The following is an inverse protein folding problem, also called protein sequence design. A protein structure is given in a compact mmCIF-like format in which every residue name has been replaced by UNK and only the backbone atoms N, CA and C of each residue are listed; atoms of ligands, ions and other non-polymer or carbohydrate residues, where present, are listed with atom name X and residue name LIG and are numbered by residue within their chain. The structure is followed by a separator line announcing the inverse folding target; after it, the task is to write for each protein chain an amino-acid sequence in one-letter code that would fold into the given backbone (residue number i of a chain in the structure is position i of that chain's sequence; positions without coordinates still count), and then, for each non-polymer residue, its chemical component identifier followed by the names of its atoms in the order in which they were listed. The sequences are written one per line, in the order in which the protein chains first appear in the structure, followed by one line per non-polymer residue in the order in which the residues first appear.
data_IF_424518137303
#
_entry.id   IF_424518137303
#
_cell.length_a   1.000
_cell.length_b   1.000
_cell.length_c   1.000
_cell.angle_alpha   90.00
_cell.angle_beta   90.00
_cell.angle_gamma   90.00
#
_symmetry.space_group_name_H-M   'P 1'
#
loop_
_entity.id
_entity.type
_entity.pdbx_description
1 polymer ?
#
# COMPACT_ATOMS: atom_id res chain seq x y z
N UNK A 1 8.19 -3.46 -0.61
CA UNK A 1 8.31 -2.18 -1.34
C UNK A 1 9.64 -2.77 -2.49
N UNK A 2 10.01 -2.04 -3.34
CA UNK A 2 11.40 -2.26 -4.03
C UNK A 2 12.18 -1.06 -3.16
N UNK A 3 11.69 0.11 -3.12
CA UNK A 3 12.89 0.78 -2.04
C UNK A 3 13.25 -0.14 -1.13
N UNK A 4 12.32 -0.56 -0.29
CA UNK A 4 13.07 -0.74 1.27
C UNK A 4 13.56 -2.66 0.97
N UNK A 5 13.54 -3.11 -0.04
CA UNK A 5 13.70 -4.48 -0.47
C UNK A 5 15.24 -4.00 -0.75
N UNK A 6 15.71 -3.19 -2.05
CA UNK A 6 16.47 -2.80 -2.45
C UNK A 6 17.60 -2.18 -1.23
N UNK A 7 17.01 -1.07 0.13
CA UNK A 7 17.85 -0.68 0.70
C UNK A 7 18.26 -1.77 2.45
N UNK A 8 17.23 -2.89 2.22
CA UNK A 8 17.18 -3.73 3.57
C UNK A 8 17.45 -5.06 3.17
N UNK A 9 17.31 -5.22 2.19
CA UNK A 9 17.02 -6.90 1.97
C UNK A 9 16.21 -7.61 2.54
N UNK A 10 16.05 -8.74 1.40
CA UNK A 10 14.84 -9.59 1.96
C UNK A 10 15.23 -10.73 2.67
N UNK A 11 14.77 -11.32 3.47
CA UNK A 11 15.09 -12.83 4.00
C UNK A 11 14.14 -13.71 3.67
N UNK A 12 14.80 -14.66 2.96
CA UNK A 12 14.09 -15.72 2.02
C UNK A 12 13.67 -15.51 0.74
N UNK A 13 12.43 -16.37 -0.04
CA UNK A 13 12.33 -16.12 -1.16
C UNK A 13 10.52 -15.83 -0.82
N UNK A 14 10.34 -14.34 -0.09
CA UNK A 14 9.42 -14.11 0.39
C UNK A 14 9.03 -12.64 -0.01
N UNK A 15 10.31 -11.99 -0.16
CA UNK A 15 10.28 -10.48 -0.87
C UNK A 15 10.21 -9.49 0.50
N UNK A 16 9.97 -10.00 1.69
CA UNK A 16 9.41 -9.26 2.59
C UNK A 16 10.57 -9.07 3.41
N UNK A 17 10.72 -7.58 4.15
CA UNK A 17 11.85 -7.23 5.16
C UNK A 17 11.20 -7.36 6.49
N UNK A 18 11.57 -8.33 7.16
CA UNK A 18 10.73 -8.27 8.63
C UNK A 18 10.13 -7.29 9.64
N UNK A 19 11.82 -6.70 10.01
CA UNK A 19 11.44 -5.19 10.56
C UNK A 19 10.65 -4.14 10.04
N UNK A 20 10.59 -4.21 8.79
CA UNK A 20 9.53 -3.08 8.49
C UNK A 20 7.89 -3.55 8.56
N UNK A 21 7.66 -4.48 8.77
CA UNK A 21 6.95 -5.28 8.90
C UNK A 21 6.43 -5.26 10.72
N UNK A 22 7.18 -5.45 11.51
CA UNK A 22 6.68 -5.04 12.50
C UNK A 22 6.46 -3.77 12.82
N UNK A 23 7.29 -2.88 12.25
CA UNK A 23 6.69 -1.54 12.59
C UNK A 23 5.61 -1.07 11.88
N UNK A 24 5.54 -1.31 10.84
CA UNK A 24 3.97 -1.27 10.22
C UNK A 24 2.55 -1.84 11.52
N UNK A 25 2.83 -3.20 12.02
CA UNK A 25 2.11 -3.53 13.08
C UNK A 25 1.57 -2.87 13.91
N UNK A 26 3.01 -2.26 14.82
CA UNK A 26 2.66 -1.13 15.67
C UNK A 26 1.94 -0.28 15.47
N UNK A 27 2.27 0.79 14.46
CA UNK A 27 1.42 1.78 13.90
C UNK A 27 0.19 1.25 13.74
N UNK A 28 -0.22 0.76 12.96
CA UNK A 28 -1.74 0.04 12.82
C UNK A 28 -2.37 -0.43 14.10
N UNK A 29 -1.61 -0.38 15.24
CA UNK A 29 -2.54 -1.15 16.28
C UNK A 29 -2.83 0.18 17.09
N UNK A 30 -1.74 1.11 17.31
CA UNK A 30 -1.72 1.87 18.07
C UNK A 30 -3.00 3.12 16.71
N UNK A 31 -2.89 3.22 15.83
CA UNK A 31 -3.82 4.15 14.82
C UNK A 31 -5.51 3.95 15.43
N UNK A 32 -5.73 2.61 15.58
CA UNK A 32 -7.07 1.92 16.13
C UNK A 32 -7.16 2.13 17.33
N UNK A 33 -6.50 2.73 18.59
CA UNK A 33 -6.51 2.69 20.04
C UNK A 33 -6.96 4.17 19.57
N UNK A 34 -6.18 4.96 19.09
CA UNK A 34 -6.32 6.68 18.55
C UNK A 34 -7.80 6.63 18.08
N UNK A 35 -7.87 6.09 17.14
CA UNK A 35 -9.59 6.26 16.30
C UNK A 35 -10.28 6.08 17.48
N UNK A 36 -10.61 4.73 18.51
CA UNK A 36 -11.42 4.88 19.35
C UNK A 36 -11.35 5.77 20.30
N UNK A 37 -10.28 6.54 20.94
CA UNK A 37 -10.30 7.87 21.38
C UNK A 37 -10.85 8.99 20.81
N UNK A 38 -10.43 9.22 19.90
CA UNK A 38 -11.07 10.15 18.75
C UNK A 38 -12.62 9.78 18.87
N UNK A 39 -13.40 8.58 18.77
CA UNK A 39 -14.55 8.60 18.44
C UNK A 39 -15.47 8.64 19.74
N UNK A 40 -14.66 8.32 21.06
CA UNK A 40 -14.62 8.62 22.25
C UNK A 40 -15.45 9.78 22.64
N UNK A 41 -14.14 11.26 22.30
CA UNK A 41 -14.14 12.39 22.37
C UNK A 41 -14.96 13.59 21.78
N UNK A 42 -15.33 13.05 20.50
CA UNK A 42 -16.01 13.79 19.62
C UNK A 42 -17.30 12.59 19.28
N UNK A 43 -18.32 13.03 19.70
CA UNK A 43 -19.48 12.09 19.39
C UNK A 43 -20.17 12.45 18.38
N UNK A 44 -19.92 14.14 17.79
CA UNK A 44 -20.63 14.45 17.09
C UNK A 44 -19.71 14.17 15.48
N UNK A 45 -18.49 13.59 15.52
CA UNK A 45 -18.15 13.34 14.33
C UNK A 45 -17.40 11.75 14.08
N UNK A 46 -17.41 11.43 13.19
CA UNK A 46 -16.77 9.43 12.88
C UNK A 46 -15.36 9.27 12.51
N UNK A 47 -14.97 8.79 13.14
CA UNK A 47 -13.68 8.30 12.89
C UNK A 47 -13.29 7.14 12.23
N UNK A 48 -12.96 6.38 11.17
CA UNK A 48 -13.09 5.00 10.99
C UNK A 48 -11.59 5.24 10.59
N UNK A 49 -11.45 3.40 10.77
CA UNK A 49 -10.06 2.51 10.13
C UNK A 49 -10.58 1.90 8.99
N UNK A 50 -9.70 2.40 7.91
CA UNK A 50 -9.76 1.24 6.96
C UNK A 50 -8.51 0.37 6.57
N UNK A 51 -8.29 -0.95 6.26
CA UNK A 51 -7.16 -1.39 5.77
C UNK A 51 -6.66 -1.16 4.53
N UNK A 52 -6.95 0.15 4.01
CA UNK A 52 -6.58 0.92 2.76
C UNK A 52 -4.61 0.68 2.60
N UNK A 53 -4.36 -0.55 2.08
CA UNK A 53 -2.58 -0.73 1.97
C UNK A 53 -3.06 -1.04 0.53
N UNK A 54 -2.37 -0.39 -0.65
CA UNK A 54 -1.92 -1.10 -1.92
C UNK A 54 -1.31 -2.03 -1.62
N UNK A 55 -0.44 -2.29 -0.28
CA UNK A 55 0.30 -3.45 -0.38
C UNK A 55 -0.36 -4.70 -0.14
N UNK A 56 -1.30 -4.73 0.34
CA UNK A 56 -2.32 -5.81 0.98
C UNK A 56 -3.46 -5.96 -0.38
N UNK A 57 -3.49 -5.20 -0.55
CA UNK A 57 -4.68 -5.00 -2.52
C UNK A 57 -4.07 -6.06 -3.29
N UNK A 58 -5.01 -7.04 -3.74
CA UNK A 58 -4.72 -8.57 -4.74
C UNK A 58 -5.54 -8.31 -5.40
N UNK A 59 -5.54 -7.27 -6.65
CA UNK A 59 -6.56 -7.81 -7.99
C UNK A 59 -6.08 -9.12 -8.76
N UNK A 60 -6.71 -9.65 -9.25
CA UNK A 60 -6.40 -11.05 -9.81
C UNK A 60 -5.13 -11.04 -10.92
N UNK A 61 -4.89 -9.63 -11.25
CA UNK A 61 -3.44 -9.43 -12.12
C UNK A 61 -2.83 -9.32 -12.24
N UNK A 62 -2.31 -8.69 -10.67
CA UNK A 62 -1.63 -8.36 -10.11
C UNK A 62 -0.62 -9.74 -9.26
N UNK A 63 0.25 -9.58 -10.44
CA UNK A 63 1.71 -11.12 -10.31
C UNK A 63 3.08 -10.30 -9.95
N UNK A 64 3.49 -9.21 -10.18
CA UNK A 64 4.50 -8.83 -10.33
C UNK A 64 4.53 -7.71 -8.78
N UNK A 65 5.07 -7.66 -7.38
CA UNK A 65 4.65 -7.68 -6.00
C UNK A 65 5.95 -6.82 -5.56
N UNK A 66 7.55 -7.45 -6.04
CA UNK A 66 8.75 -7.22 -5.90
C UNK A 66 9.62 -5.93 -6.33
N UNK A 67 9.02 -5.83 -7.52
CA UNK A 67 9.42 -4.88 -8.56
C UNK A 67 8.74 -4.21 -9.28
N UNK A 68 9.61 -2.70 -9.45
CA UNK A 68 8.57 -1.69 -9.94
C UNK A 68 8.96 -1.25 -11.87
N UNK A 69 7.96 -0.80 -12.12
CA UNK A 69 7.36 -0.62 -13.89
C UNK A 69 8.42 0.01 -14.34
N UNK A 70 8.41 1.55 -13.80
CA UNK A 70 9.41 2.41 -14.73
C UNK A 70 10.83 2.15 -14.08
N UNK A 71 11.40 2.86 -15.36
CA UNK A 71 13.22 3.13 -14.89
C UNK A 71 12.93 4.02 -13.98
N UNK A 72 14.07 3.89 -12.71
CA UNK A 72 14.19 4.97 -11.64
C UNK A 72 15.59 5.35 -11.37
N UNK A 73 15.55 6.96 -10.96
CA UNK A 73 16.42 7.57 -10.70
C UNK A 73 17.02 7.25 -9.22
N UNK A 74 15.92 8.09 -8.42
CA UNK A 74 16.11 8.45 -7.03
C UNK A 74 15.01 8.01 -6.54
N UNK A 75 14.51 6.49 -6.65
CA UNK A 75 12.64 6.04 -6.08
C UNK A 75 12.04 6.09 -6.87
N UNK A 76 11.93 7.32 -7.93
CA UNK A 76 10.93 7.64 -8.26
C UNK A 76 11.56 7.23 -10.17
N UNK A 77 10.01 7.21 -10.79
CA UNK A 77 10.18 7.06 -12.09
C UNK A 77 11.06 8.41 -13.28
N UNK A 78 11.99 8.40 -13.68
CA UNK A 78 12.62 8.77 -14.54
C UNK A 78 12.03 9.52 -15.56
N UNK A 79 12.35 10.81 -15.63
CA UNK A 79 10.83 11.53 -16.86
C UNK A 79 11.03 11.18 -17.66
N UNK A 80 10.63 10.58 -19.28
CA UNK A 80 10.87 10.02 -20.92
C UNK A 80 11.27 8.78 -21.32
N UNK A 81 11.37 8.51 -19.72
CA UNK A 81 11.73 6.79 -20.08
C UNK A 81 10.34 6.14 -20.36
N UNK A 82 10.71 4.97 -20.72
CA UNK A 82 9.16 4.36 -21.14
C UNK A 82 9.10 3.01 -19.82
N UNK A 83 8.38 3.15 -19.53
CA UNK A 83 7.80 2.23 -18.77
C UNK A 83 7.30 0.54 -18.86
N UNK A 84 7.12 -0.66 -18.15
CA UNK A 84 6.38 -1.83 -18.65
C UNK A 84 5.51 -1.87 -18.84
N UNK A 85 5.15 -2.27 -20.24
CA UNK A 85 3.97 -2.90 -21.08
C UNK A 85 2.83 -3.24 -20.23
N UNK A 86 3.01 -4.11 -19.49
CA UNK A 86 2.34 -4.95 -18.53
C UNK A 86 1.83 -4.49 -17.29
N UNK A 87 1.47 -3.12 -17.14
CA UNK A 87 1.55 -1.94 -15.62
C UNK A 87 0.30 -2.74 -15.05
N UNK A 88 -0.46 -3.16 -15.76
CA UNK A 88 -1.74 -3.84 -14.68
C UNK A 88 -1.44 -5.05 -13.75
N UNK A 89 -0.43 -6.06 -14.20
CA UNK A 89 0.48 -6.62 -13.83
C UNK A 89 1.56 -6.65 -12.31
N UNK A 90 1.98 -4.94 -12.30
CA UNK A 90 2.86 -4.64 -11.41
C UNK A 90 1.98 -4.25 -10.28
N UNK A 91 2.59 -4.37 -9.00
CA UNK A 91 1.98 -3.77 -8.04
C UNK A 91 2.70 -2.18 -8.04
N UNK A 92 4.03 -2.18 -7.90
CA UNK A 92 4.24 -0.77 -7.94
C UNK A 92 4.60 0.10 -9.22
N UNK A 93 4.79 1.19 -9.25
CA UNK A 93 4.87 2.01 -10.83
C UNK A 93 5.82 2.44 -10.63
N UNK A 94 6.55 2.80 -9.44
CA UNK A 94 8.30 3.20 -9.47
C UNK A 94 8.43 2.08 -8.01
N UNK A 95 9.54 2.68 -6.67
CA UNK A 95 9.93 2.08 -5.84
C UNK A 95 9.47 2.14 -4.67
N UNK A 96 8.46 2.78 -4.35
CA UNK A 96 7.13 3.43 -3.51
C UNK A 96 6.20 3.54 -3.67
N UNK A 97 5.06 4.22 -5.11
CA UNK A 97 3.92 4.23 -5.41
C UNK A 97 3.59 2.99 -5.88
N UNK A 98 2.22 2.97 -5.93
CA UNK A 98 1.23 1.72 -6.67
C UNK A 98 1.14 1.97 -8.37
N UNK A 99 1.13 1.07 -8.54
CA UNK A 99 0.19 1.16 -10.05
C UNK A 99 -1.54 2.23 -9.93
N UNK A 100 -1.61 2.26 -10.80
CA UNK A 100 -3.18 2.11 -11.43
C UNK A 100 -3.96 1.18 -10.94
N UNK A 101 -3.80 0.26 -11.33
CA UNK A 101 -4.24 -1.13 -10.70
C UNK A 101 -4.52 -1.33 -8.94
N UNK A 102 -3.11 -1.35 -8.84
CA UNK A 102 -3.05 -1.26 -7.29
C UNK A 102 -3.93 -0.42 -6.48
N UNK A 103 -3.83 0.66 -6.67
CA UNK A 103 -4.36 1.98 -6.29
C UNK A 103 -5.86 1.81 -6.62
N UNK A 104 -6.32 0.79 -7.91
CA UNK A 104 -7.99 1.04 -7.59
C UNK A 104 -8.54 -0.58 -6.54
N UNK A 105 -7.32 -1.06 -6.85
CA UNK A 105 -7.92 -2.29 -5.91
C UNK A 105 -8.21 -2.11 -4.31
N UNK A 106 -6.69 -0.83 -3.75
CA UNK A 106 -7.11 -0.30 -2.24
C UNK A 106 -8.39 0.87 -1.87
N UNK A 107 -8.64 1.45 -3.23
CA UNK A 107 -9.37 2.20 -2.89
C UNK A 107 -11.06 1.42 -2.87
N UNK A 108 -11.04 0.25 -3.47
CA UNK A 108 -12.37 -0.94 -3.47
C UNK A 108 -12.09 -1.41 -2.27
N UNK A 109 -11.34 -1.75 -1.53
CA UNK A 109 -11.31 -2.03 -0.07
C UNK A 109 -12.01 -1.15 0.81
N UNK A 110 -10.67 0.23 0.34
CA UNK A 110 -11.45 1.34 1.10
C UNK A 110 -12.78 1.36 0.96
N UNK A 111 -13.77 1.63 0.36
CA UNK A 111 -14.79 1.85 -0.04
C UNK A 111 -15.74 1.00 0.30
N UNK A 112 -15.50 -0.68 0.63
CA UNK A 112 -15.71 -1.56 1.06
C UNK A 112 -16.03 -1.33 2.67
N UNK A 113 -14.97 -0.71 2.97
CA UNK A 113 -14.95 -0.94 4.69
C UNK A 113 -16.05 -0.25 4.73
N UNK A 114 -16.02 1.30 4.33
CA UNK A 114 -16.46 2.47 4.61
C UNK A 114 -18.26 2.25 3.84
N UNK A 115 -18.65 1.44 3.13
CA UNK A 115 -19.66 1.31 2.89
C UNK A 115 -21.03 1.08 3.44
N UNK A 116 -21.13 0.32 4.69
CA UNK A 116 -22.03 0.57 5.43
C UNK A 116 -22.26 1.88 6.34
N UNK A 117 -21.14 2.50 6.16
CA UNK A 117 -20.94 4.10 6.70
C UNK A 117 -21.88 5.09 6.31
N UNK A 118 -21.88 5.27 4.69
CA UNK A 118 -22.59 5.60 3.66
C UNK A 118 -23.84 5.62 3.57
N UNK A 119 -24.87 6.40 4.12
CA UNK A 119 -26.77 6.39 3.50
C UNK A 119 -26.70 6.40 1.75
#
# INVERSE_FOLDING_TARGET
MPVVIGAYGSTNSSSCVETSNDVVQIFNQDLKLLINNLNHDYPKAKFVYTRFTALSATSGDIKIVSEQCCVVGTGMCTEWSVPCSNRDEYRFWDEVHPTEEAAAAAANIAYDDISSLVC
#
